data_IF_677666674030
#
_entry.id   IF_677666674030
#
_cell.length_a   1.000
_cell.length_b   1.000
_cell.length_c   1.000
_cell.angle_alpha   90.00
_cell.angle_beta   90.00
_cell.angle_gamma   90.00
#
_symmetry.space_group_name_H-M   'P 1'
#
loop_
_entity.id
_entity.type
_entity.pdbx_description
1 polymer ?
#
# COMPACT_ATOMS: atom_id res chain seq x y z
N UNK A 1 1.20 28.88 -0.95
CA UNK A 1 -0.16 28.66 -0.56
C UNK A 1 -0.31 26.90 -1.05
N UNK A 2 -0.30 26.46 0.25
CA UNK A 2 -0.47 25.03 0.46
C UNK A 2 -1.85 24.32 0.67
N UNK A 3 -2.15 23.79 -0.99
CA UNK A 3 -3.01 22.86 -1.01
C UNK A 3 -3.45 21.87 0.22
N UNK A 4 -4.59 21.91 0.87
CA UNK A 4 -5.07 20.62 1.76
C UNK A 4 -4.21 19.45 1.64
N UNK A 5 -3.92 19.34 2.74
CA UNK A 5 -2.58 17.70 2.82
C UNK A 5 -4.61 16.25 2.93
N UNK A 6 -6.04 16.95 3.33
CA UNK A 6 -6.99 16.20 3.42
C UNK A 6 -6.89 15.53 1.89
N UNK A 7 -6.62 15.97 0.43
CA UNK A 7 -6.85 15.29 -0.53
C UNK A 7 -5.80 14.16 -0.54
N UNK A 8 -4.72 14.29 -0.18
CA UNK A 8 -3.67 12.95 -0.37
C UNK A 8 -3.91 12.04 0.71
N UNK A 9 -4.61 11.90 1.23
CA UNK A 9 -4.70 10.87 2.29
C UNK A 9 -6.17 10.03 1.94
N UNK A 10 -7.49 10.77 1.40
CA UNK A 10 -8.51 10.32 0.76
C UNK A 10 -7.40 9.69 -0.78
N UNK A 11 -6.66 10.00 -1.36
CA UNK A 11 -5.99 9.66 -2.49
C UNK A 11 -5.52 8.88 -2.16
N UNK A 12 -4.72 8.15 -1.00
CA UNK A 12 -3.92 7.19 -0.84
C UNK A 12 -5.11 6.23 0.23
N UNK A 13 -6.05 6.16 0.03
CA UNK A 13 -6.81 5.57 0.98
C UNK A 13 -7.90 4.66 -0.42
N UNK A 14 -7.98 5.84 -1.48
CA UNK A 14 -8.78 5.71 -2.33
C UNK A 14 -8.06 4.71 -3.47
N UNK A 15 -7.14 4.93 -3.60
CA UNK A 15 -5.63 4.09 -4.26
C UNK A 15 -5.60 2.70 -3.62
N UNK A 16 -5.25 2.70 -2.49
CA UNK A 16 -5.37 1.30 -1.81
C UNK A 16 -6.93 0.55 -1.67
N UNK A 17 -7.68 1.23 -1.90
CA UNK A 17 -9.39 0.23 -2.08
C UNK A 17 -9.50 0.14 -3.48
N UNK A 18 -8.97 0.70 -4.57
CA UNK A 18 -8.83 0.59 -5.68
C UNK A 18 -7.59 -1.15 -5.78
N UNK A 19 -7.05 -0.63 -5.33
CA UNK A 19 -5.96 -2.01 -5.48
C UNK A 19 -6.13 -3.15 -4.71
N UNK A 20 -6.78 -3.07 -3.99
CA UNK A 20 -8.09 -4.17 -2.87
C UNK A 20 -8.70 -5.20 -4.27
N UNK A 21 -9.59 -3.84 -4.79
CA UNK A 21 -10.72 -4.38 -5.84
C UNK A 21 -10.11 -4.90 -6.80
N UNK A 22 -8.66 -4.47 -6.96
CA UNK A 22 -7.95 -5.06 -7.94
C UNK A 22 -6.99 -6.96 -7.91
N UNK A 23 -7.24 -6.94 -6.45
CA UNK A 23 -6.49 -8.02 -5.76
C UNK A 23 -8.05 -9.43 -5.52
N UNK A 24 -8.59 -9.21 -5.47
CA UNK A 24 -10.19 -10.34 -5.12
C UNK A 24 -10.59 -9.61 -4.23
N UNK A 25 -9.96 -8.34 -3.01
CA UNK A 25 -10.57 -8.54 -1.75
C UNK A 25 -11.75 -8.00 -2.18
N UNK A 26 -12.57 -8.83 -0.82
CA UNK A 26 -14.23 -8.59 -1.17
C UNK A 26 -14.67 -7.05 -1.05
N UNK A 27 -16.02 -6.96 -1.66
CA UNK A 27 -15.99 -5.51 -2.09
C UNK A 27 -17.49 -4.95 -0.70
N UNK A 28 -17.65 -6.20 0.04
CA UNK A 28 -18.30 -5.71 1.47
C UNK A 28 -17.92 -4.30 2.22
N UNK A 29 -19.26 -3.95 2.45
CA UNK A 29 -18.55 -2.38 3.29
C UNK A 29 -17.71 -2.46 4.27
N UNK A 30 -18.03 -3.55 5.04
CA UNK A 30 -16.47 -3.50 6.59
C UNK A 30 -15.24 -4.02 5.88
N UNK A 31 -15.23 -4.64 5.18
CA UNK A 31 -13.50 -4.56 4.56
C UNK A 31 -13.31 -3.44 4.06
N UNK A 32 -14.21 -2.62 3.33
CA UNK A 32 -13.73 -1.28 2.57
C UNK A 32 -13.30 -0.31 3.70
N UNK A 33 -14.30 -0.21 4.57
CA UNK A 33 -14.24 0.79 5.45
C UNK A 33 -12.37 0.56 6.48
N UNK A 34 -12.43 -1.02 6.64
CA UNK A 34 -11.16 -1.01 7.58
C UNK A 34 -9.95 -0.95 6.39
N UNK A 35 -10.19 -1.05 5.49
CA UNK A 35 -8.73 -0.61 4.57
C UNK A 35 -8.51 0.77 4.47
N UNK A 36 -10.19 1.86 4.31
CA UNK A 36 -9.90 3.39 4.38
C UNK A 36 -9.17 3.50 5.63
N UNK A 37 -9.62 3.48 6.34
CA UNK A 37 -9.80 3.74 8.12
C UNK A 37 -8.16 3.13 8.07
N UNK A 38 -7.26 2.25 7.71
CA UNK A 38 -6.39 1.41 8.20
C UNK A 38 -5.36 2.48 7.34
N UNK A 39 -5.45 2.81 6.26
CA UNK A 39 -4.93 3.60 5.05
C UNK A 39 -4.97 4.97 5.52
N UNK A 40 -5.87 5.46 6.51
CA UNK A 40 -6.03 6.96 6.48
C UNK A 40 -4.83 6.69 7.89
N UNK A 41 -4.88 5.90 9.22
CA UNK A 41 -4.89 5.84 10.47
C UNK A 41 -2.98 5.50 10.19
N UNK A 42 -2.50 4.58 9.26
CA UNK A 42 -1.37 4.47 9.13
C UNK A 42 -0.49 5.51 8.41
N UNK A 43 -0.81 5.96 7.53
CA UNK A 43 -0.33 7.21 6.36
C UNK A 43 -0.50 8.28 7.28
N UNK A 44 -1.08 8.96 8.34
CA UNK A 44 -2.01 10.06 8.99
C UNK A 44 -0.96 10.13 10.51
N UNK A 45 -0.77 8.69 10.65
CA UNK A 45 0.20 9.03 12.00
C UNK A 45 2.00 8.92 11.51
N UNK A 46 2.52 8.09 10.34
CA UNK A 46 3.58 8.35 9.98
C UNK A 46 4.13 9.82 9.05
N UNK A 47 2.58 10.30 8.72
CA UNK A 47 3.34 11.49 8.37
C UNK A 47 3.17 12.70 9.61
N UNK A 48 2.54 12.59 10.72
CA UNK A 48 1.99 13.45 12.04
C UNK A 48 3.78 13.34 12.38
N UNK A 49 3.92 12.10 12.55
CA UNK A 49 5.55 11.79 13.24
C UNK A 49 6.33 12.22 12.83
N UNK A 50 6.40 12.59 11.62
CA UNK A 50 7.37 13.48 10.86
C UNK A 50 7.12 14.77 10.42
N UNK A 51 6.10 15.21 11.44
CA UNK A 51 5.77 16.75 11.21
C UNK A 51 5.37 17.71 9.93
N UNK A 52 4.58 16.56 8.58
CA UNK A 52 4.68 16.96 7.82
C UNK A 52 3.00 16.78 7.28
N UNK A 53 1.94 16.53 8.33
CA UNK A 53 0.79 16.82 8.46
C UNK A 53 0.13 17.94 9.09
N UNK A 54 -1.12 18.32 8.16
CA UNK A 54 -1.97 19.19 9.22
C UNK A 54 -2.82 18.58 9.87
N UNK A 55 -3.42 17.39 9.67
CA UNK A 55 -4.18 16.29 10.45
C UNK A 55 -3.77 16.53 11.85
N UNK A 56 -5.36 16.54 12.57
CA UNK A 56 -5.32 16.31 13.81
C UNK A 56 -4.95 15.17 14.74
N UNK A 57 -4.44 14.86 15.50
CA UNK A 57 -4.83 13.70 16.55
C UNK A 57 -5.39 12.62 16.59
N UNK A 58 -6.89 13.85 16.80
CA UNK A 58 -7.77 13.35 17.06
C UNK A 58 -8.48 12.86 15.90
N UNK A 59 -8.59 13.09 14.36
CA UNK A 59 -8.72 12.53 13.17
C UNK A 59 -8.01 11.47 12.80
N UNK A 60 -6.66 11.21 13.16
CA UNK A 60 -6.18 9.87 13.36
C UNK A 60 -6.25 9.14 13.99
N UNK A 61 -6.38 9.46 15.48
CA UNK A 61 -7.40 8.45 16.50
C UNK A 61 -8.59 7.75 15.92
N UNK A 62 -9.86 8.75 15.59
CA UNK A 62 -10.76 8.06 15.00
C UNK A 62 -10.81 7.46 13.90
N UNK A 63 -9.76 7.22 12.88
CA UNK A 63 -9.54 6.13 11.95
C UNK A 63 -8.95 4.85 12.68
N UNK A 64 -8.07 4.92 13.56
CA UNK A 64 -7.76 4.19 14.39
C UNK A 64 -8.92 3.00 14.97
N UNK A 65 -9.56 4.21 16.06
CA UNK A 65 -10.57 3.49 16.33
C UNK A 65 -11.43 2.69 16.06
N UNK A 66 -11.79 3.17 14.50
CA UNK A 66 -12.67 3.27 13.72
C UNK A 66 -12.02 1.36 12.98
N UNK A 67 -11.22 1.32 12.45
CA UNK A 67 -10.53 0.13 12.35
C UNK A 67 -10.37 -0.84 13.14
N UNK A 68 -10.28 -0.46 14.41
CA UNK A 68 -10.23 -1.25 15.79
C UNK A 68 -11.40 -1.93 15.81
N UNK A 69 -12.27 -1.44 15.75
CA UNK A 69 -13.93 -1.19 16.22
C UNK A 69 -14.45 -2.70 15.05
N UNK A 70 -14.19 -2.18 14.07
CA UNK A 70 -14.45 -3.34 12.57
C UNK A 70 -13.76 -4.64 13.07
N UNK A 71 -12.31 -4.76 13.38
CA UNK A 71 -11.39 -5.59 13.75
C UNK A 71 -12.52 -6.60 14.55
N UNK A 72 -12.38 -5.86 15.99
CA UNK A 72 -13.30 -6.48 17.30
C UNK A 72 -14.73 -6.72 16.92
N UNK A 73 -15.83 -5.98 16.10
CA UNK A 73 -17.15 -6.37 15.72
C UNK A 73 -17.16 -7.93 14.87
N UNK A 74 -16.02 -7.73 14.25
CA UNK A 74 -16.10 -8.91 13.57
C UNK A 74 -15.22 -10.44 13.50
N UNK A 75 -14.77 -10.51 15.33
CA UNK A 75 -13.82 -11.45 15.80
C UNK A 75 -12.39 -11.63 15.47
N UNK A 76 -11.70 -10.49 15.02
CA UNK A 76 -10.79 -10.27 14.08
C UNK A 76 -9.61 -9.60 14.89
N UNK A 77 -10.11 -9.39 16.61
CA UNK A 77 -9.18 -9.01 17.24
C UNK A 77 -7.63 -8.85 17.39
N UNK A 78 -6.78 -10.26 17.28
CA UNK A 78 -6.07 -10.49 17.45
C UNK A 78 -5.11 -9.86 16.17
N UNK A 79 -5.05 -9.19 15.52
CA UNK A 79 -5.20 -8.11 14.77
C UNK A 79 -4.79 -6.61 14.91
N UNK A 80 -5.51 -6.54 16.01
CA UNK A 80 -5.19 -5.15 16.72
C UNK A 80 -4.11 -4.50 17.01
N UNK A 81 -3.28 -5.64 17.95
CA UNK A 81 -1.95 -5.43 18.52
C UNK A 81 -0.76 -5.69 17.42
N UNK A 82 -0.98 -6.35 16.49
CA UNK A 82 0.21 -6.33 15.82
C UNK A 82 0.01 -5.27 14.28
N UNK A 83 -1.38 -5.06 14.24
CA UNK A 83 -1.02 -3.52 13.28
C UNK A 83 -0.69 -2.34 13.58
N UNK A 84 -1.08 -1.65 15.25
CA UNK A 84 -0.31 -1.15 16.27
C UNK A 84 0.86 -0.86 16.00
N UNK A 85 1.82 -1.94 16.21
CA UNK A 85 3.17 -2.23 16.66
C UNK A 85 3.88 -1.80 15.36
N UNK A 86 3.44 -2.28 14.26
CA UNK A 86 4.01 -2.33 12.59
C UNK A 86 3.88 -0.60 12.76
N UNK A 87 3.06 -0.14 12.98
CA UNK A 87 2.90 1.46 13.13
C UNK A 87 3.91 1.84 14.08
N UNK A 88 3.81 2.01 15.12
CA UNK A 88 5.09 2.53 15.63
C UNK A 88 5.85 2.07 15.94
N UNK A 89 6.41 1.25 15.05
CA UNK A 89 7.45 0.73 15.03
C UNK A 89 8.61 0.88 13.57
N UNK A 90 7.47 1.67 13.08
CA UNK A 90 8.02 1.84 11.27
C UNK A 90 8.73 3.29 11.60
N UNK A 91 8.82 4.46 12.57
CA UNK A 91 9.87 5.10 12.13
C UNK A 91 11.46 4.85 12.65
N UNK A 92 11.26 3.73 13.43
CA UNK A 92 12.33 3.38 14.29
C UNK A 92 13.30 2.59 13.20
N UNK A 93 12.34 1.48 12.42
CA UNK A 93 12.65 0.67 11.12
C UNK A 93 13.15 1.31 9.88
N UNK A 94 12.30 2.54 9.64
CA UNK A 94 12.95 3.40 8.31
C UNK A 94 14.24 4.07 8.50
N UNK A 95 14.75 4.49 10.29
CA UNK A 95 16.06 5.10 10.49
C UNK A 95 17.21 3.81 10.72
N UNK A 96 16.47 2.65 11.19
CA UNK A 96 17.72 1.31 11.74
C UNK A 96 17.92 0.76 10.39
N UNK A 97 16.99 0.59 9.52
CA UNK A 97 16.64 -0.69 8.68
C UNK A 97 16.33 0.14 7.00
N UNK A 98 16.77 1.28 6.71
CA UNK A 98 16.10 1.91 5.83
C UNK A 98 16.21 1.08 4.21
N UNK A 99 16.92 0.10 4.07
CA UNK A 99 17.37 -0.85 2.91
C UNK A 99 16.12 -1.80 3.01
N UNK A 100 15.60 -2.18 4.01
CA UNK A 100 14.21 -3.11 4.20
C UNK A 100 13.13 -2.10 3.94
N UNK A 101 12.78 -1.05 4.53
CA UNK A 101 11.61 -0.17 4.27
C UNK A 101 10.52 -0.60 3.17
N UNK A 102 10.74 -0.43 1.69
CA UNK A 102 9.78 -0.68 1.05
C UNK A 102 9.20 -2.08 1.27
N UNK A 103 10.18 -3.32 1.41
CA UNK A 103 9.45 -4.09 2.01
C UNK A 103 9.00 -4.64 2.95
N UNK A 104 8.77 -3.65 4.49
CA UNK A 104 8.09 -3.81 5.62
C UNK A 104 7.17 -3.06 4.68
N UNK A 105 6.91 -1.99 4.54
CA UNK A 105 5.93 -1.06 3.98
C UNK A 105 5.26 -2.24 3.07
N UNK A 106 5.31 -3.16 2.59
CA UNK A 106 5.04 -4.51 1.60
C UNK A 106 3.81 -5.06 1.76
N UNK A 107 4.86 -5.62 3.31
CA UNK A 107 3.90 -6.65 4.25
C UNK A 107 2.79 -6.04 4.68
N UNK A 108 3.22 -4.92 5.53
CA UNK A 108 1.87 -3.84 6.17
C UNK A 108 1.09 -4.29 5.21
N UNK A 109 1.23 -3.69 3.82
CA UNK A 109 -0.26 -3.56 3.01
C UNK A 109 -0.84 -4.37 2.52
N UNK A 110 0.01 -6.21 2.36
CA UNK A 110 -0.12 -6.71 2.05
C UNK A 110 -1.49 -7.40 3.42
N UNK A 111 -1.21 -7.11 4.87
CA UNK A 111 -1.96 -7.32 5.42
C UNK A 111 -3.04 -7.26 5.45
N UNK A 112 -2.99 -5.54 5.54
CA UNK A 112 -4.08 -4.83 5.74
C UNK A 112 -4.88 -4.58 4.31
N UNK A 113 -4.00 -4.76 3.21
CA UNK A 113 -5.66 -4.99 1.87
C UNK A 113 -5.76 -5.99 1.51
N UNK A 114 -5.12 -7.35 1.87
CA UNK A 114 -5.59 -8.90 1.14
C UNK A 114 -6.38 -9.35 2.75
N UNK A 115 -5.20 -9.88 3.82
CA UNK A 115 -5.53 -10.57 4.50
C UNK A 115 -6.42 -10.61 5.49
N UNK A 116 -6.44 -9.11 6.01
CA UNK A 116 -7.55 -8.66 7.37
C UNK A 116 -9.13 -8.33 6.52
N UNK A 117 -8.89 -7.95 5.38
CA UNK A 117 -10.27 -7.94 4.48
C UNK A 117 -10.94 -8.72 4.38
N UNK A 118 -10.03 -10.21 4.06
CA UNK A 118 -10.51 -11.14 3.70
C UNK A 118 -11.24 -11.88 5.19
N UNK A 119 -10.69 -12.34 6.23
CA UNK A 119 -10.94 -12.92 7.08
C UNK A 119 -12.19 -11.60 7.99
N UNK A 120 -12.38 -10.56 7.66
CA UNK A 120 -13.40 -10.02 7.81
C UNK A 120 -14.35 -10.05 7.10
N UNK A 121 -14.48 -10.48 6.20
CA UNK A 121 -15.57 -11.30 5.04
C UNK A 121 -15.76 -12.68 5.38
N UNK A 122 -15.29 -13.29 6.07
CA UNK A 122 -15.32 -14.63 6.09
C UNK A 122 -14.71 -15.10 5.01
N UNK A 123 -14.31 -15.20 4.35
CA UNK A 123 -13.57 -15.56 2.69
C UNK A 123 -12.32 -16.05 2.89
N UNK A 124 -11.89 -17.29 2.11
CA UNK A 124 -10.05 -17.51 2.60
C UNK A 124 -8.85 -16.54 1.68
N UNK A 125 -8.51 -16.50 2.61
CA UNK A 125 -6.88 -15.29 1.84
C UNK A 125 -6.01 -16.51 0.61
N UNK A 126 -6.30 -15.38 -0.40
CA UNK A 126 -6.16 -16.31 -1.45
C UNK A 126 -4.25 -15.47 -1.97
N UNK A 127 -3.57 -16.92 -1.62
CA UNK A 127 -2.17 -16.12 -1.08
C UNK A 127 -1.02 -15.30 -2.16
N UNK A 128 -1.17 -15.59 -3.27
CA UNK A 128 -0.63 -15.66 -4.71
C UNK A 128 -1.20 -13.94 -4.60
N UNK A 129 -2.55 -13.58 -4.63
CA UNK A 129 -2.58 -12.33 -4.30
C UNK A 129 -2.55 -11.49 -3.25
N UNK A 130 -2.28 -12.02 -2.26
CA UNK A 130 -1.61 -11.27 -0.63
C UNK A 130 0.03 -11.08 -1.25
N UNK A 131 1.03 -12.01 -2.03
CA UNK A 131 2.24 -11.79 -2.47
C UNK A 131 1.98 -11.03 -3.24
N UNK A 132 1.52 -10.38 -4.46
CA UNK A 132 1.15 -9.84 -5.61
C UNK A 132 1.27 -8.57 -4.56
N UNK A 133 0.57 -8.03 -3.79
CA UNK A 133 -0.04 -7.33 -3.44
C UNK A 133 0.92 -6.48 -2.30
N UNK A 134 1.95 -7.44 -1.82
CA UNK A 134 2.88 -6.93 -0.68
C UNK A 134 4.19 -6.43 -2.19
N UNK A 135 4.43 -7.05 -2.75
CA UNK A 135 5.34 -6.90 -3.81
C UNK A 135 4.89 -5.84 -4.82
N UNK A 136 3.94 -5.40 -5.26
CA UNK A 136 3.37 -3.78 -5.75
C UNK A 136 3.45 -2.82 -4.59
N UNK A 137 3.02 -3.01 -3.64
CA UNK A 137 3.15 -1.90 -2.28
C UNK A 137 4.93 -1.67 -1.85
N UNK A 138 5.53 -2.57 -2.15
CA UNK A 138 7.29 -2.74 -1.90
C UNK A 138 7.47 -1.38 -3.37
N UNK A 139 7.06 -2.09 -4.32
CA UNK A 139 7.18 -1.16 -5.93
C UNK A 139 6.96 0.06 -5.34
N UNK A 140 5.63 0.35 -5.15
CA UNK A 140 5.75 1.58 -4.97
C UNK A 140 6.02 2.93 -4.15
N UNK A 141 6.09 2.23 -2.69
CA UNK A 141 7.02 2.75 -1.73
C UNK A 141 8.73 3.04 -2.12
N UNK A 142 8.85 1.98 -3.09
CA UNK A 142 10.67 2.21 -3.18
C UNK A 142 10.55 3.35 -4.23
N UNK A 143 9.40 3.37 -5.26
CA UNK A 143 9.53 4.89 -6.08
C UNK A 143 8.90 6.07 -5.25
N UNK A 144 8.32 6.16 -4.12
CA UNK A 144 7.78 7.02 -3.43
C UNK A 144 9.19 7.69 -3.06
N UNK A 145 10.38 6.97 -1.96
CA UNK A 145 11.71 6.95 -2.05
C UNK A 145 12.70 7.52 -2.71
N UNK A 146 12.39 7.79 -4.26
CA UNK A 146 12.77 9.18 -4.78
C UNK A 146 12.78 9.94 -4.69
N UNK A 147 11.79 10.77 -4.75
CA UNK A 147 11.44 12.01 -4.05
C UNK A 147 11.70 12.95 -2.99
N UNK A 148 11.62 11.41 -1.80
CA UNK A 148 12.30 11.75 -0.73
C UNK A 148 14.27 12.06 -0.47
N UNK A 149 14.98 11.28 -1.70
CA UNK A 149 16.24 11.36 -1.90
C UNK A 149 17.11 12.22 -1.14
N UNK A 150 16.54 13.80 -1.43
CA UNK A 150 17.42 14.99 -0.72
C UNK A 150 17.23 15.05 0.63
N UNK A 151 15.85 14.87 1.29
CA UNK A 151 15.74 14.91 2.23
C UNK A 151 15.87 14.02 3.50
N UNK A 152 15.85 12.61 2.95
CA UNK A 152 16.59 11.44 3.53
C UNK A 152 17.46 11.58 3.68
N UNK A 153 18.64 11.96 2.65
CA UNK A 153 20.12 12.45 3.34
C UNK A 153 20.49 13.05 3.99
N UNK A 154 19.96 14.39 4.23
CA UNK A 154 20.12 15.29 5.28
C UNK A 154 19.85 15.04 6.32
N UNK A 155 18.76 13.76 6.88
CA UNK A 155 18.55 13.06 8.13
C UNK A 155 19.02 12.18 8.33
N UNK A 156 19.97 11.96 7.58
CA UNK A 156 20.74 10.40 7.80
C UNK A 156 20.66 9.26 7.55
N UNK A 157 19.11 9.22 6.83
CA UNK A 157 18.26 8.10 6.20
C UNK A 157 18.72 7.31 4.45
N UNK A 158 19.44 6.41 4.53
CA UNK A 158 20.05 6.03 3.48
C UNK A 158 19.16 4.96 3.08
N UNK A 159 18.34 5.12 2.45
CA UNK A 159 17.38 4.35 1.57
C UNK A 159 17.74 4.13 0.65
N UNK A 160 16.85 2.90 -0.16
CA UNK A 160 17.65 2.06 -1.44
C UNK A 160 17.95 3.45 -2.56
N UNK A 161 17.22 4.35 -2.83
CA UNK A 161 17.76 5.74 -4.05
C UNK A 161 18.65 5.99 -3.47
N UNK A 162 18.68 6.61 -2.17
CA UNK A 162 19.57 7.62 -1.04
C UNK A 162 20.79 6.89 -1.59
N UNK A 163 21.06 5.23 -1.53
CA UNK A 163 22.03 4.60 -0.94
C UNK A 163 23.32 3.90 -3.09
N UNK A 164 22.05 3.18 -3.82
CA UNK A 164 22.15 3.02 -4.98
C UNK A 164 21.98 3.84 -5.95
N UNK A 165 21.27 5.21 -5.44
CA UNK A 165 20.70 6.01 -6.97
C UNK A 165 19.72 5.16 -7.93
N UNK A 166 19.02 6.00 -8.26
CA UNK A 166 17.42 6.43 -9.10
C UNK A 166 17.20 4.94 -9.93
N UNK A 167 18.35 5.10 -10.96
CA UNK A 167 18.48 3.74 -11.68
C UNK A 167 18.45 2.34 -11.44
N UNK A 168 19.23 1.75 -10.37
CA UNK A 168 18.90 0.59 -9.82
C UNK A 168 17.89 0.43 -9.35
N UNK A 169 17.02 1.47 -8.29
CA UNK A 169 15.77 1.70 -7.53
C UNK A 169 14.63 1.74 -8.77
N UNK A 170 14.85 2.49 -9.92
CA UNK A 170 13.60 1.75 -10.49
C UNK A 170 13.77 0.98 -11.21
N UNK A 171 14.84 -0.05 -11.17
CA UNK A 171 14.90 -1.15 -11.71
C UNK A 171 14.63 -2.21 -10.88
N UNK A 172 14.79 -2.38 -9.34
CA UNK A 172 14.30 -2.99 -8.30
C UNK A 172 12.95 -2.75 -8.36
N UNK A 173 12.23 -1.25 -8.35
CA UNK A 173 10.62 -1.59 -8.14
C UNK A 173 10.12 -2.06 -9.99
N UNK A 174 10.76 -1.86 -11.13
CA UNK A 174 9.98 -2.70 -11.70
C UNK A 174 10.11 -4.33 -11.90
N UNK A 175 11.08 -4.63 -11.43
CA UNK A 175 11.11 -5.96 -10.86
C UNK A 175 9.93 -6.94 -10.35
N UNK A 176 9.76 -5.83 -8.89
CA UNK A 176 8.80 -6.10 -7.78
C UNK A 176 7.41 -6.04 -8.92
N UNK A 177 7.44 -5.30 -9.23
CA UNK A 177 6.10 -4.80 -9.90
C UNK A 177 5.53 -6.15 -10.84
N UNK A 178 6.90 -6.44 -11.76
CA UNK A 178 6.59 -7.82 -12.63
C UNK A 178 6.11 -8.53 -11.75
N UNK A 179 7.20 -8.96 -10.45
CA UNK A 179 6.39 -10.20 -9.62
C UNK A 179 5.45 -9.87 -9.06
N UNK A 180 4.67 -9.06 -8.93
CA UNK A 180 3.31 -8.54 -8.57
C UNK A 180 2.66 -9.23 -10.05
N UNK A 181 2.72 -9.04 -10.70
CA UNK A 181 1.86 -8.74 -11.86
C UNK A 181 1.69 -10.51 -12.05
N UNK A 182 2.94 -11.33 -12.19
CA UNK A 182 3.38 -12.64 -12.28
C UNK A 182 2.59 -13.44 -11.04
N UNK A 183 1.98 -13.15 -10.10
CA UNK A 183 1.89 -13.25 -8.92
C UNK A 183 0.20 -13.30 -8.69
N UNK A 184 -0.12 -12.37 -9.25
CA UNK A 184 -1.54 -11.80 -9.64
C UNK A 184 -2.30 -12.68 -10.44
N UNK A 185 -1.30 -13.60 -11.48
CA UNK A 185 -1.99 -14.57 -13.03
C UNK A 185 -2.99 -13.73 -13.53
N UNK A 186 -2.71 -12.03 -13.86
CA UNK A 186 -2.80 -11.50 -14.86
C UNK A 186 -2.28 -12.10 -15.84
N UNK A 187 -2.45 -12.67 -16.94
CA UNK A 187 -1.88 -12.94 -17.88
C UNK A 187 -2.22 -11.66 -19.04
N UNK A 188 -1.25 -10.99 -19.46
CA UNK A 188 -0.79 -10.37 -20.45
C UNK A 188 -1.80 -10.37 -21.55
N UNK A 189 -2.74 -9.91 -22.21
CA UNK A 189 -2.99 -10.47 -23.41
C UNK A 189 -1.86 -10.95 -24.41
N UNK A 190 -2.06 -12.22 -24.57
CA UNK A 190 -0.84 -12.60 -25.85
C UNK A 190 -1.38 -11.65 -27.18
N UNK A 191 -0.50 -11.04 -27.77
CA UNK A 191 -0.72 -10.58 -28.89
C UNK A 191 -1.21 -11.58 -29.72
N UNK A 192 -2.29 -12.79 -29.85
CA UNK A 192 -3.11 -13.25 -30.96
C UNK A 192 -4.23 -13.95 -30.77
N UNK A 193 -5.33 -13.75 -31.68
CA UNK A 193 -6.69 -14.11 -30.74
C UNK A 193 -6.79 -15.61 -31.13
N UNK A 194 -6.91 -16.23 -30.61
CA UNK A 194 -7.98 -17.78 -30.16
C UNK A 194 -9.03 -17.33 -29.81
N UNK A 195 -9.94 -17.71 -30.35
CA UNK A 195 -11.31 -17.05 -30.78
C UNK A 195 -11.98 -18.40 -29.41
N UNK A 196 -12.80 -17.38 -28.74
CA UNK A 196 -14.11 -18.25 -27.62
C UNK A 196 -13.38 -18.50 -26.22
N UNK A 197 -13.25 -17.34 -25.68
CA UNK A 197 -13.37 -17.36 -24.18
C UNK A 197 -14.14 -15.95 -23.74
N UNK A 198 -15.76 -16.04 -22.48
CA UNK A 198 -16.06 -14.62 -22.13
C UNK A 198 -14.81 -13.67 -21.24
N UNK A 199 -15.64 -12.16 -22.26
CA UNK A 199 -14.64 -11.00 -21.47
C UNK A 199 -14.87 -11.15 -20.18
N UNK A 200 -13.80 -10.81 -19.21
CA UNK A 200 -14.12 -10.10 -18.21
C UNK A 200 -13.92 -8.29 -19.13
N UNK A 201 -15.07 -7.69 -18.91
CA UNK A 201 -14.80 -6.12 -19.65
C UNK A 201 -14.07 -5.52 -18.10
N UNK A 202 -13.02 -4.83 -17.83
CA UNK A 202 -12.17 -3.89 -16.96
C UNK A 202 -11.02 -4.18 -16.94
N UNK A 203 -10.27 -3.41 -17.96
CA UNK A 203 -8.88 -3.03 -17.83
C UNK A 203 -8.44 -2.04 -19.01
N UNK A 204 -8.67 -1.04 -18.77
CA UNK A 204 -8.12 0.21 -19.62
C UNK A 204 -6.89 0.02 -19.12
N UNK A 205 -6.14 0.25 -19.42
CA UNK A 205 -4.55 -0.04 -19.53
C UNK A 205 -3.85 0.89 -17.87
N UNK A 206 -3.32 -0.49 -17.46
CA UNK A 206 -2.40 0.08 -15.96
C UNK A 206 -1.49 1.31 -16.40
N UNK A 207 -0.82 1.45 -17.50
CA UNK A 207 0.21 2.07 -17.97
C UNK A 207 -0.33 3.47 -17.91
N UNK A 208 -1.67 3.72 -17.66
CA UNK A 208 -1.79 5.56 -17.39
C UNK A 208 -1.30 5.83 -15.99
N UNK A 209 -1.05 5.14 -15.12
CA UNK A 209 -0.52 5.21 -14.08
C UNK A 209 0.64 5.95 -13.92
N UNK A 210 1.64 5.27 -14.45
CA UNK A 210 2.70 5.85 -14.88
C UNK A 210 3.01 7.28 -15.47
N UNK A 211 2.12 7.51 -16.24
CA UNK A 211 1.93 8.73 -17.49
C UNK A 211 2.23 10.18 -16.04
N UNK A 212 1.79 10.30 -15.06
CA UNK A 212 1.78 10.86 -13.68
C UNK A 212 3.14 11.18 -13.69
N UNK A 213 3.80 10.41 -13.38
CA UNK A 213 5.31 10.64 -12.85
C UNK A 213 6.16 10.44 -14.14
N UNK A 214 6.69 11.53 -14.72
CA UNK A 214 7.79 12.18 -15.66
C UNK A 214 9.12 11.82 -15.12
N UNK A 215 9.11 10.85 -15.85
CA UNK A 215 10.83 10.29 -16.43
C UNK A 215 11.63 10.71 -16.79
#
# INVERSE_FOLDING_TARGET
MVTSNTNTQMEVGTIMSVLALCSGTPLEPLPLLYIMASARWAYGADRYLDGKTEDTPESIAAALLTANLILWYTDQSKYIAPEILCILLYPSFKRNLPLLKPFYVGTFWAGAISVVPHLIAHTDVIENETIAMGLLASSVSNIADIEDVEDDIKNGIYTIPARFGINPTRALSAGLFLGSVYKSGVRLPHALPSRHMCRPRFFSSPLSFFRKFPL
#
